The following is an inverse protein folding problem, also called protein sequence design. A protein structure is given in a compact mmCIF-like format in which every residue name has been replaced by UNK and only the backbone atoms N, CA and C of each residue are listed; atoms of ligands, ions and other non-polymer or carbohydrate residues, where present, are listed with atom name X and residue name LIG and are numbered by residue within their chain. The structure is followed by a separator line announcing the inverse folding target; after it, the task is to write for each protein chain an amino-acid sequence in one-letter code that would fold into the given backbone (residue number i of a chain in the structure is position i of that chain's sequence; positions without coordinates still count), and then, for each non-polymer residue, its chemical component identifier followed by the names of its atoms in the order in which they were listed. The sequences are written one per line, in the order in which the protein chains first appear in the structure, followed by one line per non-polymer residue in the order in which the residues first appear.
data_IF_455885054710
#
_entry.id   IF_455885054710
#
_cell.length_a   1.000
_cell.length_b   1.000
_cell.length_c   1.000
_cell.angle_alpha   90.00
_cell.angle_beta   90.00
_cell.angle_gamma   90.00
#
_symmetry.space_group_name_H-M   'P 1'
#
loop_
_entity.id
_entity.type
_entity.pdbx_description
1 polymer ?
#
# COMPACT_ATOMS: atom_id res chain seq x y z
N UNK A 1 -8.74 -1.56 17.84
CA UNK A 1 -7.80 -1.05 19.06
C UNK A 1 -6.73 -2.64 18.73
N UNK A 2 -6.97 -3.77 19.47
CA UNK A 2 -6.19 -4.80 19.65
C UNK A 2 -5.55 -4.77 18.41
N UNK A 3 -5.79 -4.58 16.88
CA UNK A 3 -5.09 -5.02 15.95
C UNK A 3 -3.82 -4.14 15.29
N UNK A 4 -3.70 -3.10 15.64
CA UNK A 4 -2.55 -1.99 15.58
C UNK A 4 -1.41 -2.24 16.75
N UNK A 5 -1.60 -1.99 17.69
CA UNK A 5 -1.08 -2.54 18.64
C UNK A 5 0.20 -3.51 18.66
N UNK A 6 -0.74 -4.47 17.74
CA UNK A 6 0.19 -6.12 17.86
C UNK A 6 1.28 -5.34 16.55
N UNK A 7 0.35 -5.02 15.71
CA UNK A 7 1.44 -4.30 14.49
C UNK A 7 2.35 -3.75 14.68
N UNK A 8 2.59 -3.03 15.96
CA UNK A 8 3.77 -1.72 16.25
C UNK A 8 4.60 -2.92 16.92
N UNK A 9 4.16 -3.39 17.84
CA UNK A 9 5.07 -4.55 18.13
C UNK A 9 6.14 -5.62 17.59
N UNK A 10 4.98 -5.54 16.08
CA UNK A 10 6.52 -6.39 14.71
C UNK A 10 6.97 -5.71 13.61
N UNK A 11 7.22 -4.13 14.37
CA UNK A 11 7.56 -2.91 13.59
C UNK A 11 9.68 -3.18 13.84
N UNK A 12 10.46 -3.31 13.32
CA UNK A 12 11.56 -2.97 13.47
C UNK A 12 12.16 -1.75 11.94
N UNK A 13 13.56 -1.79 12.27
CA UNK A 13 14.01 -0.83 11.29
C UNK A 13 13.85 -1.28 9.95
N UNK A 14 13.47 -2.16 9.60
CA UNK A 14 14.29 -2.93 8.34
C UNK A 14 12.66 -3.51 8.04
N UNK A 15 11.51 -2.95 8.68
CA UNK A 15 10.07 -3.81 7.86
C UNK A 15 9.08 -3.24 9.05
N UNK A 16 8.11 -2.62 8.18
CA UNK A 16 6.60 -1.88 9.35
C UNK A 16 5.36 -2.20 8.51
N UNK A 17 4.33 -2.31 9.19
CA UNK A 17 3.03 -2.66 8.89
C UNK A 17 2.50 -1.70 8.80
N UNK A 18 1.72 -0.83 7.69
CA UNK A 18 0.69 0.17 7.60
C UNK A 18 -1.04 -0.31 7.70
N UNK A 19 -1.75 0.33 8.49
CA UNK A 19 -3.02 -0.76 8.22
C UNK A 19 -3.87 0.84 7.80
N UNK A 20 -4.95 0.84 6.60
CA UNK A 20 -5.90 1.68 6.16
C UNK A 20 -7.08 1.26 5.85
N UNK A 21 -7.80 1.12 6.92
CA UNK A 21 -9.06 0.54 7.17
C UNK A 21 -10.33 1.49 6.62
N UNK A 22 -10.76 2.96 6.69
CA UNK A 22 -11.54 3.79 6.24
C UNK A 22 -11.05 4.72 5.44
N UNK A 23 -12.13 5.44 4.34
CA UNK A 23 -12.55 6.21 3.52
C UNK A 23 -11.40 7.36 4.05
N UNK A 24 -11.89 7.97 5.07
CA UNK A 24 -11.41 9.45 6.08
C UNK A 24 -9.34 9.16 6.06
N UNK A 25 -9.17 8.08 5.81
CA UNK A 25 -7.56 8.15 5.60
C UNK A 25 -6.99 8.58 4.55
N UNK A 26 -7.22 10.01 4.29
CA UNK A 26 -6.92 10.71 3.42
C UNK A 26 -4.89 10.54 3.80
N UNK A 27 -4.56 10.54 4.62
CA UNK A 27 -3.06 10.71 5.26
C UNK A 27 -2.06 9.47 4.04
N UNK A 28 -2.92 8.51 3.72
CA UNK A 28 -1.62 7.73 2.69
C UNK A 28 -1.45 8.89 1.87
N UNK A 29 -2.02 9.56 1.32
CA UNK A 29 -1.68 10.65 0.23
C UNK A 29 -0.50 11.11 0.27
N UNK A 30 -0.06 11.85 2.11
CA UNK A 30 1.21 12.62 2.68
C UNK A 30 2.32 11.59 2.88
N UNK A 31 1.66 10.61 3.42
CA UNK A 31 3.07 9.61 3.51
C UNK A 31 3.93 9.23 2.64
N UNK A 32 5.74 9.07 3.04
CA UNK A 32 6.11 8.62 1.74
C UNK A 32 6.25 7.25 2.75
N UNK A 33 6.50 6.47 2.07
CA UNK A 33 6.83 5.27 2.43
C UNK A 33 8.42 4.72 1.65
N UNK A 34 9.30 3.85 2.47
CA UNK A 34 10.46 3.24 2.43
C UNK A 34 10.29 1.98 2.39
N UNK A 35 11.55 1.49 1.18
CA UNK A 35 11.55 -0.31 1.05
C UNK A 35 11.25 -0.93 2.39
N UNK A 36 10.77 -2.16 2.62
CA UNK A 36 10.02 -2.59 4.05
C UNK A 36 8.82 -2.12 4.52
N UNK A 37 8.25 -1.50 4.06
CA UNK A 37 6.76 -1.02 4.38
C UNK A 37 5.96 -2.13 3.99
N UNK A 38 4.91 -2.57 4.31
CA UNK A 38 3.47 -3.39 4.13
C UNK A 38 2.60 -2.25 4.13
N UNK A 39 1.71 -1.99 3.32
CA UNK A 39 0.86 -1.29 2.98
C UNK A 39 -0.63 -2.77 3.24
N UNK A 40 -1.76 -2.55 4.61
CA UNK A 40 -2.52 -3.48 4.01
C UNK A 40 -3.92 -2.47 3.96
N UNK A 41 -4.22 -2.47 2.98
CA UNK A 41 -5.49 -1.45 2.68
C UNK A 41 -7.17 -2.44 2.50
N UNK A 42 -8.22 -1.82 2.86
CA UNK A 42 -9.46 -2.44 2.74
C UNK A 42 -9.55 -1.73 1.38
N UNK A 43 -10.65 -2.55 0.84
CA UNK A 43 -11.36 -2.20 -0.60
C UNK A 43 -11.06 -0.70 -1.29
N UNK A 44 -11.86 0.10 -0.22
CA UNK A 44 -11.90 1.26 -0.81
C UNK A 44 -11.50 2.35 0.10
N UNK A 45 -10.28 2.05 0.91
CA UNK A 45 -9.35 3.03 1.99
C UNK A 45 -8.12 3.54 0.68
N UNK A 46 -7.88 4.72 0.65
CA UNK A 46 -6.59 5.38 -0.56
C UNK A 46 -7.38 5.24 -1.95
N UNK A 47 -8.32 5.09 -1.90
CA UNK A 47 -9.22 5.13 -3.52
C UNK A 47 -8.29 6.99 -3.74
N UNK A 48 -7.99 7.00 -4.94
CA UNK A 48 -8.05 8.24 -5.57
C UNK A 48 -6.74 8.62 -5.07
N UNK A 49 -5.72 7.87 -4.29
CA UNK A 49 -4.44 8.14 -3.96
C UNK A 49 -3.15 7.95 -4.74
N UNK A 50 -2.19 8.39 -4.80
CA UNK A 50 -1.14 8.19 -5.35
C UNK A 50 -0.01 7.32 -3.91
N UNK A 51 -0.09 6.33 -4.14
CA UNK A 51 1.09 5.83 -3.12
C UNK A 51 2.70 6.27 -3.53
N UNK A 52 3.17 7.37 -2.45
CA UNK A 52 4.64 7.59 -3.18
C UNK A 52 5.85 6.99 -2.28
N UNK A 53 6.44 6.78 -2.80
CA UNK A 53 7.79 5.75 -2.33
C UNK A 53 8.65 6.90 -2.62
N UNK A 54 9.84 7.21 -1.18
CA UNK A 54 10.74 7.35 -1.19
C UNK A 54 12.32 6.36 -1.45
N UNK A 55 12.67 7.36 -2.80
CA UNK A 55 14.17 6.36 -2.83
C UNK A 55 15.21 6.59 -2.27
N UNK A 56 15.46 5.80 -1.87
CA UNK A 56 16.94 5.43 -1.16
C UNK A 56 17.72 4.92 -1.86
N UNK A 57 18.44 6.13 -3.15
CA UNK A 57 19.67 5.06 -3.63
C UNK A 57 19.39 4.93 -4.72
N UNK A 58 20.05 3.89 -5.59
CA UNK A 58 20.08 3.86 -7.27
C UNK A 58 19.02 2.35 -7.50
N UNK A 59 18.65 2.03 -6.07
CA UNK A 59 18.18 0.44 -6.38
C UNK A 59 16.33 0.63 -6.76
N UNK A 60 16.15 -0.60 -7.58
CA UNK A 60 14.51 -0.58 -8.25
C UNK A 60 14.14 -0.89 -7.28
N UNK A 61 13.31 0.54 -6.54
CA UNK A 61 11.99 0.35 -5.72
C UNK A 61 11.07 -0.12 -6.61
N UNK A 62 10.44 -1.34 -6.65
CA UNK A 62 9.12 -2.01 -6.91
C UNK A 62 8.19 -2.12 -5.80
N UNK A 63 6.88 -1.28 -6.70
CA UNK A 63 5.79 -1.84 -5.78
C UNK A 63 5.20 -2.98 -6.42
N UNK A 64 4.90 -3.76 -5.46
CA UNK A 64 4.13 -5.04 -5.51
C UNK A 64 2.60 -5.11 -4.53
N UNK A 65 1.61 -5.51 -5.52
CA UNK A 65 0.45 -5.42 -4.48
C UNK A 65 -0.35 -6.67 -4.44
N UNK A 66 -0.94 -7.13 -3.51
CA UNK A 66 -1.16 -8.66 -3.09
C UNK A 66 -2.63 -8.47 -3.10
N UNK A 67 -3.55 -9.06 -3.90
CA UNK A 67 -5.02 -9.18 -3.73
C UNK A 67 -5.51 -10.08 -2.99
N UNK A 68 -5.78 -9.71 -1.30
CA UNK A 68 -6.06 -10.50 -0.44
C UNK A 68 -7.50 -11.84 -0.87
N UNK A 69 -8.14 -11.02 -1.67
CA UNK A 69 -9.85 -11.76 -2.11
C UNK A 69 -9.94 -11.59 -3.27
N UNK A 70 -10.62 -12.39 -4.06
CA UNK A 70 -11.57 -11.88 -5.21
C UNK A 70 -11.97 -10.97 -5.00
N UNK A 71 -12.33 -9.96 -5.59
CA UNK A 71 -13.44 -9.12 -5.81
C UNK A 71 -14.84 -9.82 -6.73
N UNK A 72 -15.44 -9.44 -6.09
CA UNK A 72 -16.79 -9.83 -7.07
C UNK A 72 -17.27 -9.05 -8.18
N UNK A 73 -16.35 -8.13 -8.94
CA UNK A 73 -16.60 -7.18 -9.45
C UNK A 73 -15.17 -6.66 -10.19
N UNK A 74 -15.11 -7.32 -11.96
CA UNK A 74 -13.75 -6.38 -12.29
C UNK A 74 -13.48 -5.02 -12.42
N UNK A 75 -14.23 -4.49 -12.24
CA UNK A 75 -14.27 -2.75 -11.86
C UNK A 75 -13.33 -2.88 -10.50
N UNK A 76 -13.81 -3.53 -9.23
CA UNK A 76 -12.84 -3.22 -8.58
C UNK A 76 -11.83 -3.78 -8.46
N UNK A 77 -10.99 -4.90 -9.43
CA UNK A 77 -9.94 -5.68 -9.69
C UNK A 77 -9.21 -4.61 -10.70
N UNK A 78 -9.81 -4.02 -11.36
CA UNK A 78 -8.62 -3.04 -12.49
C UNK A 78 -8.47 -1.73 -11.25
N UNK A 79 -9.41 -1.43 -10.44
CA UNK A 79 -8.72 -0.16 -9.34
C UNK A 79 -7.79 -0.92 -8.56
N UNK A 80 -7.16 -1.89 -8.35
CA UNK A 80 -6.06 -2.58 -7.75
C UNK A 80 -4.30 -2.89 -8.63
N UNK A 81 -5.28 -3.09 -9.85
CA UNK A 81 -4.04 -3.25 -10.93
C UNK A 81 -3.66 -1.26 -11.33
N UNK A 82 -4.62 -0.41 -11.53
CA UNK A 82 -4.42 0.92 -11.29
C UNK A 82 -3.05 1.69 -10.54
N UNK A 83 -3.00 0.85 -9.39
CA UNK A 83 -2.56 1.43 -8.37
C UNK A 83 -1.12 1.65 -8.65
N UNK A 84 -0.37 0.61 -9.17
CA UNK A 84 0.30 -0.15 -9.66
C UNK A 84 1.11 0.50 -10.76
N UNK A 85 0.25 0.78 -12.16
CA UNK A 85 0.75 1.50 -12.94
C UNK A 85 0.93 2.62 -13.63
N UNK A 86 0.28 3.31 -12.29
CA UNK A 86 0.76 5.00 -11.80
C UNK A 86 2.09 5.44 -11.53
N UNK A 87 3.06 3.85 -11.14
CA UNK A 87 4.32 4.72 -10.99
C UNK A 87 4.81 3.97 -12.08
N UNK A 88 5.82 4.47 -12.69
CA UNK A 88 6.31 4.03 -14.31
C UNK A 88 7.11 3.16 -14.33
N UNK A 89 6.99 2.02 -13.14
CA UNK A 89 7.92 1.10 -13.44
C UNK A 89 7.48 -0.34 -12.53
N UNK A 90 8.30 -1.41 -13.30
CA UNK A 90 7.63 -2.83 -13.35
C UNK A 90 7.15 -3.16 -12.37
N UNK A 91 5.70 -3.41 -12.07
CA UNK A 91 4.81 -3.24 -10.56
C UNK A 91 4.60 -4.76 -11.16
N UNK A 92 4.41 -5.39 -10.25
CA UNK A 92 3.35 -6.91 -10.66
C UNK A 92 2.11 -7.13 -9.31
N UNK A 93 1.19 -7.76 -10.00
CA UNK A 93 0.10 -7.70 -8.91
C UNK A 93 -0.04 -9.45 -8.64
#
# INVERSE_FOLDING_TARGET
MAVEENLLLLEDDQFRIRLHCCEGHSDVTKEMFKVGDVILVANMAGRKTNVKINRVGKEKSVLRVIVGFLPCSLRVEGQTVERISRQSHNGTV
#
